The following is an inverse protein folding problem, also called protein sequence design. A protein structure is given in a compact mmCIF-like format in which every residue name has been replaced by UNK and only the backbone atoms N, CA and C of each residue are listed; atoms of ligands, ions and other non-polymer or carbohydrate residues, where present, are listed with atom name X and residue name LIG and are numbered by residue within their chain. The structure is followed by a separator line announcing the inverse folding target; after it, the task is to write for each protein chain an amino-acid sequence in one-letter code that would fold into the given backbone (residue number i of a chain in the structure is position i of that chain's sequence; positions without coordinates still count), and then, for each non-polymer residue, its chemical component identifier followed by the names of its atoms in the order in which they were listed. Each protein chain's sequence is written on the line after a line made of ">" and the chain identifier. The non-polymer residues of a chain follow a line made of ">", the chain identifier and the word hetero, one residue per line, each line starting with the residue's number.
data_IF_265038412505
#
_entry.id   IF_265038412505
#
_cell.length_a   1.000
_cell.length_b   1.000
_cell.length_c   1.000
_cell.angle_alpha   90.00
_cell.angle_beta   90.00
_cell.angle_gamma   90.00
#
_symmetry.space_group_name_H-M   'P 1'
#
loop_
_entity.id
_entity.type
_entity.pdbx_description
1 polymer ?
#
# COMPACT_ATOMS: atom_id res chain seq x y z
N UNK A 1 16.58 -1.18 11.11
CA UNK A 1 15.56 0.02 11.37
C UNK A 1 14.97 -0.66 12.69
N UNK A 2 14.91 -0.63 13.91
CA UNK A 2 13.91 -1.37 14.72
C UNK A 2 12.57 -0.83 14.80
N UNK A 3 11.42 -1.43 15.54
CA UNK A 3 9.95 -0.74 15.17
C UNK A 3 9.43 0.49 15.84
N UNK A 4 10.05 0.31 16.50
CA UNK A 4 9.62 1.94 17.53
C UNK A 4 10.37 3.25 17.00
N UNK A 5 11.25 2.93 16.62
CA UNK A 5 12.19 4.05 15.16
C UNK A 5 11.08 4.15 14.15
N UNK A 6 10.65 3.06 13.69
CA UNK A 6 9.45 3.55 12.41
C UNK A 6 8.27 3.77 12.93
N UNK A 7 8.11 3.96 13.96
CA UNK A 7 6.19 3.73 14.29
C UNK A 7 6.54 6.00 14.59
N UNK A 8 7.97 5.91 15.69
CA UNK A 8 7.81 7.65 15.95
C UNK A 8 8.19 8.63 14.89
N UNK A 9 9.19 7.66 13.57
CA UNK A 9 9.16 8.89 12.59
C UNK A 9 8.79 8.39 11.24
N UNK A 10 8.04 7.71 11.14
CA UNK A 10 7.04 7.50 10.03
C UNK A 10 6.19 8.56 9.37
N UNK A 11 6.03 9.35 9.76
CA UNK A 11 5.27 10.52 9.67
C UNK A 11 6.40 11.86 9.49
N UNK A 12 7.30 11.55 9.99
CA UNK A 12 7.96 13.07 9.91
C UNK A 12 9.68 12.84 9.46
N UNK A 13 10.31 11.69 9.71
CA UNK A 13 11.71 11.74 8.86
C UNK A 13 11.43 10.89 7.68
N UNK A 14 10.24 10.04 7.68
CA UNK A 14 10.14 8.71 7.04
C UNK A 14 9.44 8.95 5.73
N UNK A 15 8.30 10.38 5.64
CA UNK A 15 7.48 10.40 4.85
C UNK A 15 8.28 10.58 3.03
N UNK A 16 8.93 11.34 3.15
CA UNK A 16 9.61 10.97 1.61
C UNK A 16 9.58 9.55 1.33
N UNK A 17 10.48 8.89 1.98
CA UNK A 17 10.29 7.11 1.96
C UNK A 17 8.83 6.28 1.57
N UNK A 18 7.67 7.12 2.10
CA UNK A 18 7.08 6.30 2.16
C UNK A 18 6.17 6.81 0.82
N UNK A 19 6.07 8.07 0.70
CA UNK A 19 5.67 8.34 -0.26
C UNK A 19 6.42 7.64 -1.84
N UNK A 20 7.83 7.40 -1.98
CA UNK A 20 8.24 7.34 -2.87
C UNK A 20 7.39 5.48 -3.04
N UNK A 21 7.43 4.71 -2.02
CA UNK A 21 7.24 3.42 -2.08
C UNK A 21 6.14 3.12 -3.03
N UNK A 22 4.96 4.25 -2.16
CA UNK A 22 3.75 4.07 -2.55
C UNK A 22 3.40 4.85 -3.85
N UNK A 23 4.11 5.97 -4.51
CA UNK A 23 4.25 6.20 -5.70
C UNK A 23 4.94 4.67 -6.68
N UNK A 24 5.91 3.91 -6.15
CA UNK A 24 6.62 3.14 -6.65
C UNK A 24 5.61 1.93 -7.07
N UNK A 25 4.77 1.07 -6.11
CA UNK A 25 4.07 0.09 -6.22
C UNK A 25 3.01 0.69 -7.15
N UNK A 26 2.60 2.02 -6.63
CA UNK A 26 1.41 2.45 -7.83
C UNK A 26 1.26 2.45 -9.22
N UNK A 27 2.83 2.60 -9.54
CA UNK A 27 3.56 2.44 -11.12
C UNK A 27 3.24 1.35 -11.55
N UNK A 28 3.85 -0.19 -10.98
CA UNK A 28 4.36 -1.36 -11.13
C UNK A 28 2.90 -2.23 -11.25
N UNK A 29 1.65 -1.46 -10.38
CA UNK A 29 0.60 -2.37 -10.23
C UNK A 29 -0.34 -1.51 -11.41
N UNK A 30 -0.50 -0.42 -11.72
CA UNK A 30 -0.99 0.36 -12.67
C UNK A 30 -0.52 0.04 -14.29
N UNK A 31 1.16 -0.58 -14.14
CA UNK A 31 0.84 -1.02 -16.00
C UNK A 31 0.82 -2.87 -16.13
N UNK A 32 0.14 -3.33 -15.12
CA UNK A 32 -0.06 -4.79 -15.24
C UNK A 32 -2.06 -5.17 -15.47
N UNK A 33 -2.62 -3.96 -14.50
CA UNK A 33 -4.30 -3.56 -14.19
C UNK A 33 -4.81 -2.42 -14.97
N UNK A 34 -6.10 -2.47 -14.95
CA UNK A 34 -6.61 -1.25 -15.48
C UNK A 34 -6.70 -0.33 -14.56
N UNK A 35 -6.41 1.07 -15.37
CA UNK A 35 -5.68 2.29 -14.60
C UNK A 35 -7.23 2.76 -14.02
N UNK A 36 -8.33 2.36 -14.26
CA UNK A 36 -9.78 3.12 -13.19
C UNK A 36 -9.56 1.91 -12.20
N UNK A 37 -9.37 0.81 -12.31
CA UNK A 37 -9.27 -0.03 -10.98
C UNK A 37 -8.14 0.09 -9.79
N UNK A 38 -6.75 0.64 -10.64
CA UNK A 38 -5.86 1.14 -9.77
C UNK A 38 -5.84 2.25 -8.95
N UNK A 39 -6.34 3.14 -9.84
CA UNK A 39 -6.75 4.40 -9.05
C UNK A 39 -7.78 4.16 -7.96
N UNK A 40 -8.61 3.41 -8.41
CA UNK A 40 -9.49 3.55 -7.18
C UNK A 40 -9.59 2.59 -5.68
N UNK A 41 -8.93 1.65 -6.16
CA UNK A 41 -7.89 1.43 -5.17
C UNK A 41 -7.04 2.02 -4.28
N UNK A 42 -6.20 2.95 -4.84
CA UNK A 42 -5.16 3.82 -4.47
C UNK A 42 -5.69 5.27 -3.36
N UNK A 43 -6.92 5.39 -3.79
CA UNK A 43 -7.72 6.57 -3.55
C UNK A 43 -8.62 5.88 -2.24
N UNK A 44 -9.23 5.48 -2.46
CA UNK A 44 -10.74 4.65 -1.80
C UNK A 44 -10.32 3.50 -0.70
N UNK A 45 -9.25 2.87 -0.69
CA UNK A 45 -8.35 1.75 -0.02
C UNK A 45 -7.05 2.52 0.83
N UNK A 46 -6.47 2.33 0.16
CA UNK A 46 -4.59 2.86 0.43
C UNK A 46 -4.41 4.18 0.88
N UNK A 47 -5.32 5.10 0.81
CA UNK A 47 -5.44 6.43 1.92
C UNK A 47 -5.57 5.68 2.46
N UNK A 48 -6.67 5.19 3.20
CA UNK A 48 -6.52 4.73 4.89
C UNK A 48 -5.94 3.87 4.95
N UNK A 49 -4.81 2.82 4.28
CA UNK A 49 -4.10 1.88 5.09
C UNK A 49 -3.05 2.96 6.02
N UNK A 50 -2.24 1.80 6.64
CA UNK A 50 -1.15 2.35 7.49
C UNK A 50 -0.20 0.79 7.27
N UNK A 51 0.97 1.73 7.32
CA UNK A 51 2.35 1.00 6.76
C UNK A 51 2.87 0.70 8.57
N UNK A 52 3.26 -0.65 8.52
CA UNK A 52 3.56 -1.00 10.54
C UNK A 52 5.32 -1.73 9.76
N UNK A 53 5.94 -1.60 11.12
CA UNK A 53 7.54 -2.47 10.72
C UNK A 53 7.52 -3.34 11.56
N UNK A 54 7.72 -4.86 11.80
CA UNK A 54 7.88 -5.70 12.54
C UNK A 54 9.17 -6.19 13.02
N UNK A 55 9.88 -6.10 13.93
CA UNK A 55 11.36 -6.55 13.77
C UNK A 55 11.92 -7.86 13.52
N UNK A 56 10.83 -9.11 13.43
CA UNK A 56 10.94 -10.21 13.03
C UNK A 56 10.22 -10.62 11.41
N UNK A 57 9.25 -9.74 11.18
CA UNK A 57 8.53 -10.04 9.89
C UNK A 57 8.56 -9.18 9.24
N UNK A 58 9.35 -7.64 8.99
CA UNK A 58 9.53 -6.68 8.07
C UNK A 58 8.28 -5.56 7.91
N UNK A 59 7.99 -5.21 6.87
CA UNK A 59 7.14 -4.34 6.44
C UNK A 59 5.68 -5.27 6.46
N UNK A 60 4.26 -4.47 6.58
CA UNK A 60 2.94 -4.73 6.82
C UNK A 60 2.26 -3.92 6.24
N UNK A 61 1.21 -3.56 5.36
CA UNK A 61 0.53 -3.22 5.07
C UNK A 61 -1.00 -3.42 5.76
N UNK A 62 -1.46 -2.38 7.01
CA UNK A 62 -2.43 -2.95 7.66
C UNK A 62 -3.65 -1.54 6.51
N UNK A 63 -4.85 -2.55 6.12
CA UNK A 63 -5.75 -2.00 4.98
C UNK A 63 -7.16 -1.44 5.71
N UNK A 64 -8.19 -0.87 5.75
CA UNK A 64 -9.56 -0.44 6.43
C UNK A 64 -10.42 -1.59 6.15
N UNK A 65 -10.94 -1.24 7.79
CA UNK A 65 -12.13 -2.58 7.28
C UNK A 65 -13.10 -2.39 6.54
N UNK A 66 -13.46 -3.69 5.86
CA UNK A 66 -14.28 -3.62 4.29
C UNK A 66 -13.68 -3.14 3.16
N UNK A 67 -12.65 -3.38 2.85
CA UNK A 67 -11.85 -2.80 2.21
C UNK A 67 -12.62 -2.96 0.56
N UNK A 68 -13.08 -3.84 -0.05
CA UNK A 68 -14.35 -3.47 -1.03
C UNK A 68 -15.64 -2.47 -1.03
N UNK A 69 -16.20 -3.05 0.10
CA UNK A 69 -16.89 -1.30 0.05
C UNK A 69 -16.73 0.19 0.09
N UNK A 70 -15.52 0.34 0.84
CA UNK A 70 -15.03 1.31 0.20
C UNK A 70 -14.83 2.04 -1.29
N UNK A 71 -15.00 1.01 -2.48
CA UNK A 71 -14.87 1.43 -3.31
C UNK A 71 -16.32 1.49 -4.24
N UNK A 72 -16.01 2.79 -4.33
CA UNK A 72 -17.85 3.35 -4.86
C UNK A 72 -17.29 4.04 -6.15
N UNK A 73 -16.60 3.90 -6.66
CA UNK A 73 -16.13 5.19 -8.33
C UNK A 73 -16.03 3.59 -9.25
N UNK A 74 -15.53 2.84 -8.81
CA UNK A 74 -15.14 1.32 -9.68
C UNK A 74 -16.45 0.51 -9.94
N UNK A 75 -16.96 0.23 -10.99
CA UNK A 75 -17.90 -1.14 -10.45
C UNK A 75 -17.01 -2.23 -11.20
N UNK A 76 -16.41 -3.28 -9.64
CA UNK A 76 -15.75 -4.51 -10.28
C UNK A 76 -16.36 -5.89 -9.63
N UNK A 77 -16.40 -7.01 -10.17
CA UNK A 77 -16.76 -8.51 -9.16
C UNK A 77 -15.59 -8.28 -8.10
N UNK A 78 -16.10 -8.61 -6.67
CA UNK A 78 -15.12 -8.72 -5.85
C UNK A 78 -14.09 -9.47 -5.48
N UNK A 79 -13.97 -10.91 -6.36
CA UNK A 79 -12.56 -11.62 -6.49
C UNK A 79 -11.59 -11.11 -7.35
N UNK A 80 -12.22 -10.06 -8.47
CA UNK A 80 -11.09 -9.34 -9.11
C UNK A 80 -10.45 -8.26 -8.35
N UNK A 81 -11.25 -7.23 -7.25
CA UNK A 81 -11.08 -6.40 -6.73
C UNK A 81 -10.11 -6.82 -5.47
N UNK A 82 -10.39 -8.59 -4.76
CA UNK A 82 -9.67 -8.05 -3.69
C UNK A 82 -7.76 -9.18 -4.76
N UNK A 83 -7.80 -9.80 -6.01
CA UNK A 83 -6.95 -10.31 -6.31
C UNK A 83 -6.27 -8.68 -6.88
N UNK A 84 -6.44 -7.62 -7.14
CA UNK A 84 -5.78 -6.35 -7.42
C UNK A 84 -5.08 -5.85 -6.61
N UNK A 85 -6.04 -5.92 -5.29
CA UNK A 85 -5.99 -5.21 -3.48
C UNK A 85 -4.62 -6.23 -3.18
N UNK A 86 -4.47 -7.25 -3.10
CA UNK A 86 -3.49 -8.27 -2.67
C UNK A 86 -1.64 -8.20 -3.30
N UNK A 87 -1.98 -8.11 -4.95
CA UNK A 87 -0.47 -7.40 -5.53
C UNK A 87 -0.46 -6.40 -5.41
N UNK A 88 -1.32 -5.35 -5.08
CA UNK A 88 -0.85 -3.92 -4.88
C UNK A 88 -0.60 -3.73 -3.17
N UNK A 89 -0.59 -5.13 -2.11
CA UNK A 89 -0.42 -4.47 -1.06
C UNK A 89 0.97 -4.96 -1.13
N UNK A 90 1.37 -6.33 -1.77
CA UNK A 90 2.46 -7.12 -1.85
C UNK A 90 3.39 -5.84 -2.81
N UNK A 91 2.58 -5.03 -3.73
CA UNK A 91 3.84 -4.49 -4.20
C UNK A 91 4.43 -3.20 -3.02
N UNK A 92 3.53 -2.45 -2.34
CA UNK A 92 3.83 -1.35 -1.40
C UNK A 92 4.80 -2.17 -0.46
N UNK A 93 4.42 -3.38 0.05
CA UNK A 93 5.24 -4.27 1.07
C UNK A 93 7.40 -4.17 0.27
N UNK A 94 7.04 -4.42 -0.54
CA UNK A 94 7.88 -4.80 -1.82
C UNK A 94 8.92 -3.51 -1.91
N UNK A 95 8.08 -2.29 -1.60
CA UNK A 95 8.80 -1.10 -2.15
C UNK A 95 9.49 -0.78 -0.67
N UNK A 96 8.52 -0.72 0.22
CA UNK A 96 9.01 -0.19 1.77
C UNK A 96 9.90 -0.78 1.81
N UNK A 97 10.03 -2.10 2.10
CA UNK A 97 11.75 -3.16 2.00
C UNK A 97 12.61 -2.25 1.08
N UNK A 98 12.64 -1.77 0.04
CA UNK A 98 13.76 -1.94 -0.55
C UNK A 98 14.20 -0.34 -0.51
N UNK A 99 13.02 0.79 -0.52
CA UNK A 99 13.21 2.29 -0.04
C UNK A 99 13.88 2.45 1.25
N UNK A 100 13.75 1.29 2.05
CA UNK A 100 14.53 1.54 3.63
C UNK A 100 15.76 0.96 3.45
N UNK A 101 16.02 -0.16 2.94
CA UNK A 101 17.33 -0.80 2.99
C UNK A 101 18.50 -0.01 1.89
N UNK A 102 17.86 0.97 1.55
CA UNK A 102 18.44 1.88 0.59
C UNK A 102 19.41 3.14 1.34
#
# INVERSE_FOLDING_TARGET
>A
MDSETFEERKYVDFLPKLQQAYRNAFNRVNERYDSTLVHGIDQQVLDESEPFYDDEGGFRLELPDDPYDRLTDVVVEEERFEAVLEEYVAAVETELERVFDD
#
